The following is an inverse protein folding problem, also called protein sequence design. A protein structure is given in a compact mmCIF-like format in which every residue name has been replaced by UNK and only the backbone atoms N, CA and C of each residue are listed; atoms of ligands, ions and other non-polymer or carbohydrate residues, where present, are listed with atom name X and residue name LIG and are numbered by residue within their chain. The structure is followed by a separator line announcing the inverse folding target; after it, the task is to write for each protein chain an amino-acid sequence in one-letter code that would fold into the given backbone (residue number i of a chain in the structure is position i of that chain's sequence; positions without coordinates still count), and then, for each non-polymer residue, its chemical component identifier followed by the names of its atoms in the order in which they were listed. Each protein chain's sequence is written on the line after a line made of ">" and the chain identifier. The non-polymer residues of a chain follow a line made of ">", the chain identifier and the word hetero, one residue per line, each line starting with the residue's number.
data_IF_876945761543
#
_entry.id   IF_876945761543
#
_cell.length_a   1.000
_cell.length_b   1.000
_cell.length_c   1.000
_cell.angle_alpha   90.00
_cell.angle_beta   90.00
_cell.angle_gamma   90.00
#
_symmetry.space_group_name_H-M   'P 1'
#
loop_
_entity.id
_entity.type
_entity.pdbx_description
1 polymer ?
#
# COMPACT_ATOMS: atom_id res chain seq x y z
N UNK A 1 26.13 8.26 0.24
CA UNK A 1 24.92 7.63 1.08
C UNK A 1 24.15 7.25 0.32
N UNK A 2 23.85 6.05 0.29
CA UNK A 2 22.39 4.90 -0.41
C UNK A 2 21.17 5.93 -1.00
N UNK A 3 20.58 6.07 -1.96
CA UNK A 3 19.79 6.88 -2.30
C UNK A 3 18.52 6.24 -1.81
N UNK A 4 17.64 6.69 -1.61
CA UNK A 4 16.33 6.18 -0.53
C UNK A 4 15.57 5.92 -1.84
N UNK A 5 15.01 4.90 -2.13
CA UNK A 5 14.33 3.99 -3.08
C UNK A 5 12.85 3.88 -2.91
N UNK A 6 12.18 4.55 -4.24
CA UNK A 6 10.21 4.95 -3.80
C UNK A 6 9.89 3.94 -4.81
N UNK A 7 9.52 3.03 -4.21
CA UNK A 7 8.43 2.04 -5.27
C UNK A 7 7.58 2.80 -6.14
N UNK A 8 7.26 2.97 -7.80
CA UNK A 8 6.16 3.26 -8.25
C UNK A 8 5.37 1.67 -9.19
N UNK A 9 4.37 1.72 -8.60
CA UNK A 9 3.66 0.25 -8.77
C UNK A 9 2.44 0.64 -10.46
N UNK A 10 2.58 0.07 -11.74
CA UNK A 10 1.58 0.45 -12.29
C UNK A 10 0.41 -0.35 -12.23
N UNK A 11 0.71 -1.38 -11.63
CA UNK A 11 -0.81 -2.57 -11.26
C UNK A 11 -0.31 -2.49 -9.41
N UNK A 12 -1.60 -2.90 -8.77
CA UNK A 12 -1.28 -3.73 -7.83
C UNK A 12 -2.27 -4.27 -7.72
N UNK A 13 -2.16 -5.60 -6.55
CA UNK A 13 -3.49 -6.45 -6.17
C UNK A 13 -4.23 -5.76 -4.77
N UNK A 14 -5.50 -5.58 -4.77
CA UNK A 14 -5.97 -4.80 -3.12
C UNK A 14 -5.12 -5.67 -1.88
N UNK A 15 -5.45 -6.71 -1.97
CA UNK A 15 -4.66 -7.44 -0.94
C UNK A 15 -2.68 -6.87 -0.70
N UNK A 16 -1.89 -7.12 -2.00
CA UNK A 16 -0.89 -6.37 -2.02
C UNK A 16 -0.40 -5.29 -1.23
N UNK A 17 -1.60 -4.35 -2.20
CA UNK A 17 -1.77 -2.85 -1.21
C UNK A 17 -2.17 -3.00 0.47
N UNK A 18 -2.82 -4.00 0.61
CA UNK A 18 -2.91 -3.97 2.02
C UNK A 18 -1.59 -4.58 3.05
N UNK A 19 -0.67 -5.73 2.59
CA UNK A 19 0.00 -5.69 2.83
C UNK A 19 1.31 -4.73 3.07
N UNK A 20 1.69 -4.04 2.06
CA UNK A 20 2.97 -3.27 1.28
C UNK A 20 2.48 -1.83 2.88
N UNK A 21 0.90 -1.32 2.59
CA UNK A 21 0.03 -0.72 3.65
C UNK A 21 0.57 -0.92 5.51
N UNK A 22 0.21 -2.13 5.64
CA UNK A 22 0.28 -2.50 6.66
C UNK A 22 1.61 -2.69 7.13
N UNK A 23 3.17 -2.90 6.45
CA UNK A 23 3.91 -3.29 6.57
C UNK A 23 4.27 -4.59 6.29
N UNK A 24 3.11 -5.34 6.06
CA UNK A 24 3.58 -6.90 6.15
C UNK A 24 4.16 -7.60 5.14
N UNK A 25 5.06 -6.79 3.62
CA UNK A 25 5.87 -6.92 3.20
C UNK A 25 7.27 -6.90 3.63
N UNK A 26 7.67 -6.59 4.98
CA UNK A 26 8.62 -6.22 5.12
C UNK A 26 9.14 -7.70 6.57
N UNK A 27 8.18 -8.02 6.64
CA UNK A 27 7.95 -9.01 7.73
C UNK A 27 8.64 -10.54 7.61
N UNK A 28 8.88 -11.48 8.08
CA UNK A 28 9.15 -12.60 7.91
C UNK A 28 7.68 -13.62 7.76
N UNK A 29 7.89 -14.52 6.80
CA UNK A 29 6.50 -14.93 6.25
C UNK A 29 5.77 -15.63 7.03
N UNK A 30 6.05 -15.98 8.61
CA UNK A 30 5.40 -16.64 9.65
C UNK A 30 5.11 -15.73 10.47
N UNK A 31 5.71 -14.57 10.70
CA UNK A 31 4.97 -13.20 11.74
C UNK A 31 3.65 -12.66 10.80
N UNK A 32 4.22 -12.54 9.33
CA UNK A 32 3.41 -11.78 8.32
C UNK A 32 2.13 -12.66 8.37
N UNK A 33 2.15 -14.24 8.24
CA UNK A 33 1.10 -15.05 8.50
C UNK A 33 -0.02 -15.00 9.71
N UNK A 34 0.83 -14.54 10.79
CA UNK A 34 0.54 -14.12 12.21
C UNK A 34 -0.71 -13.32 11.86
N UNK A 35 0.12 -11.85 11.52
CA UNK A 35 -0.46 -10.80 11.26
C UNK A 35 -1.45 -10.68 10.85
N UNK A 36 -1.66 -11.38 9.42
CA UNK A 36 -2.55 -11.75 8.76
C UNK A 36 -3.71 -12.37 9.18
N UNK A 37 -4.00 -13.45 10.35
CA UNK A 37 -4.98 -13.77 11.08
C UNK A 37 -5.89 -12.69 11.45
N UNK A 38 -6.76 -12.89 12.80
CA UNK A 38 -8.32 -12.38 12.74
C UNK A 38 -7.75 -10.78 12.76
N UNK A 39 -9.00 -10.58 12.27
CA UNK A 39 -9.37 -9.45 12.29
C UNK A 39 -8.33 -8.31 10.76
N UNK A 40 -7.33 -9.20 10.26
CA UNK A 40 -6.68 -8.38 8.69
C UNK A 40 -7.70 -8.03 7.52
N UNK A 41 -8.73 -9.09 7.29
CA UNK A 41 -9.94 -8.17 6.61
C UNK A 41 -10.21 -7.08 6.92
N UNK A 42 -11.00 -6.83 8.40
CA UNK A 42 -11.26 -5.57 9.24
C UNK A 42 -10.87 -4.75 8.77
N UNK A 43 -9.15 -4.28 9.41
CA UNK A 43 -7.92 -3.48 8.82
C UNK A 43 -8.16 -3.40 7.89
N UNK A 44 -7.66 -3.95 6.25
CA UNK A 44 -8.07 -3.72 4.90
C UNK A 44 -9.18 -2.99 4.82
N UNK A 45 -10.53 -3.12 5.46
CA UNK A 45 -11.52 -2.84 5.04
C UNK A 45 -11.44 -1.52 5.18
N UNK A 46 -10.69 -1.09 6.37
CA UNK A 46 -10.96 0.38 6.88
C UNK A 46 -9.91 0.97 6.57
N UNK A 47 -9.05 0.55 6.13
CA UNK A 47 -7.69 1.29 5.39
C UNK A 47 -8.59 2.16 4.05
N UNK A 48 -9.13 1.03 2.83
CA UNK A 48 -9.36 1.14 1.94
C UNK A 48 -10.67 2.15 1.61
N UNK A 49 -11.47 1.86 2.90
CA UNK A 49 -12.28 3.04 3.20
C UNK A 49 -12.00 4.39 3.93
N UNK A 50 -10.87 4.67 4.36
CA UNK A 50 -10.13 6.05 4.67
C UNK A 50 -9.51 6.37 3.49
N UNK A 51 -8.64 5.59 2.78
CA UNK A 51 -7.47 6.22 1.61
C UNK A 51 -8.57 6.76 0.44
N UNK A 52 -9.75 5.63 -0.14
CA UNK A 52 -10.46 6.12 -1.25
C UNK A 52 -11.97 7.18 -0.34
N UNK A 53 -12.42 7.44 0.94
CA UNK A 53 -12.96 8.40 1.25
C UNK A 53 -14.45 7.47 0.91
N UNK A 54 -14.49 6.04 1.19
CA UNK A 54 -16.25 5.20 0.59
C UNK A 54 -16.42 4.60 2.59
N UNK A 55 -17.81 4.39 2.12
CA UNK A 55 -18.23 4.11 3.43
C UNK A 55 -17.64 2.27 3.58
N UNK A 56 -17.09 1.85 4.86
CA UNK A 56 -16.65 0.35 5.00
C UNK A 56 -18.09 -0.28 4.26
N UNK A 57 -18.90 -0.10 4.68
CA UNK A 57 -19.94 -0.95 3.77
C UNK A 57 -20.18 -1.12 2.10
N UNK A 58 -19.36 -0.33 1.79
CA UNK A 58 -18.85 0.27 0.10
C UNK A 58 -17.89 -0.95 -0.04
N UNK A 59 -16.75 -0.59 0.84
CA UNK A 59 -15.30 -1.77 0.76
C UNK A 59 -16.33 -3.11 0.82
N UNK A 60 -16.70 -3.72 1.89
CA UNK A 60 -17.15 -4.94 2.36
C UNK A 60 -18.01 -5.62 1.11
N UNK A 61 -18.92 -4.54 0.52
CA UNK A 61 -18.93 -5.07 -0.58
C UNK A 61 -18.40 -5.40 -2.24
N UNK A 62 -17.55 -5.24 -2.01
CA UNK A 62 -15.98 -5.59 -2.71
C UNK A 62 -15.57 -7.46 -2.77
N UNK A 63 -16.16 -7.80 -1.66
CA UNK A 63 -16.00 -9.48 -1.38
C UNK A 63 -14.67 -9.74 -0.99
N UNK A 64 -14.81 -11.28 -1.28
CA UNK A 64 -13.39 -11.62 -0.94
C UNK A 64 -12.35 -11.36 -1.73
N UNK A 65 -10.89 -11.28 -1.19
CA UNK A 65 -9.66 -10.61 -1.63
C UNK A 65 -10.19 -9.16 -2.53
N UNK A 66 -11.35 -8.29 -2.40
CA UNK A 66 -11.75 -6.96 -3.18
C UNK A 66 -12.13 -7.38 -4.49
N UNK A 67 -12.11 -8.60 -4.54
CA UNK A 67 -11.98 -9.07 -6.65
C UNK A 67 -13.68 -8.42 -7.56
N UNK A 68 -14.35 -7.28 -6.55
CA UNK A 68 -15.49 -7.07 -7.18
C UNK A 68 -15.09 -5.17 -6.87
N UNK A 69 -14.11 -4.57 -6.51
CA UNK A 69 -13.25 -3.63 -6.68
C UNK A 69 -13.26 -2.74 -7.92
N UNK A 70 -14.43 -1.92 -8.05
CA UNK A 70 -14.01 -1.00 -9.33
C UNK A 70 -12.88 -0.09 -9.90
N UNK A 71 -12.51 -0.89 -11.17
CA UNK A 71 -11.01 -0.63 -11.91
C UNK A 71 -10.70 1.13 -11.50
N UNK A 72 -11.52 1.84 -11.56
CA UNK A 72 -11.01 3.30 -11.05
C UNK A 72 -10.61 3.48 -10.02
N UNK A 73 -10.70 2.49 -8.64
CA UNK A 73 -9.97 2.28 -7.58
C UNK A 73 -8.70 1.72 -7.63
N UNK A 74 -8.78 0.44 -8.40
CA UNK A 74 -7.87 -0.66 -8.58
C UNK A 74 -6.65 0.03 -9.10
N UNK A 75 -7.26 0.92 -10.25
CA UNK A 75 -5.90 1.55 -10.80
C UNK A 75 -5.11 2.86 -9.78
N UNK A 76 -5.27 3.41 -8.93
CA UNK A 76 -4.85 4.42 -7.77
C UNK A 76 -4.55 3.45 -6.82
N UNK A 77 -4.18 2.29 -6.62
CA UNK A 77 -3.86 1.55 -5.32
C UNK A 77 -1.93 1.88 -5.59
N UNK A 78 -1.60 1.76 -6.46
CA UNK A 78 -0.12 2.13 -6.77
C UNK A 78 0.00 3.23 -6.84
N UNK A 79 -0.40 4.61 -7.03
CA UNK A 79 -0.25 5.98 -6.89
C UNK A 79 -0.24 6.29 -5.48
N UNK A 80 -1.11 5.61 -4.72
CA UNK A 80 -1.32 5.59 -3.19
C UNK A 80 -0.43 5.24 -1.93
N UNK A 81 0.36 4.05 -2.47
CA UNK A 81 1.18 3.69 -2.11
C UNK A 81 2.56 4.90 -2.55
N UNK A 82 2.81 5.44 -3.44
CA UNK A 82 3.86 6.35 -3.70
C UNK A 82 3.57 7.65 -3.37
N UNK A 83 2.40 8.10 -2.64
CA UNK A 83 2.24 9.00 -2.15
C UNK A 83 2.24 8.98 -0.60
N UNK A 84 2.22 8.03 -0.40
CA UNK A 84 2.37 7.60 1.38
C UNK A 84 3.76 7.75 1.84
N UNK A 85 4.66 6.75 0.49
CA UNK A 85 5.89 7.11 0.57
C UNK A 85 6.83 8.28 0.82
N UNK A 86 6.52 9.24 -0.38
CA UNK A 86 6.40 10.63 -0.22
C UNK A 86 6.52 11.32 0.72
N UNK A 87 5.40 11.13 1.63
CA UNK A 87 4.70 11.94 2.84
C UNK A 87 5.88 11.45 4.20
N UNK A 88 6.15 9.93 4.14
CA UNK A 88 6.97 9.45 5.17
C UNK A 88 8.70 9.69 4.45
N UNK A 89 9.30 9.96 3.88
CA UNK A 89 10.20 10.96 3.36
C UNK A 89 10.23 12.13 3.66
N UNK A 90 9.16 13.11 3.38
CA UNK A 90 9.38 14.20 3.46
C UNK A 90 9.06 14.46 5.24
N UNK A 91 9.12 13.72 5.98
CA UNK A 91 9.19 13.47 7.20
C UNK A 91 10.84 13.39 7.29
N UNK A 92 11.81 12.36 6.91
CA UNK A 92 13.12 12.63 6.95
C UNK A 92 14.08 13.07 6.27
N UNK A 93 13.47 13.79 4.95
CA UNK A 93 14.43 14.61 4.57
C UNK A 93 14.29 16.11 5.43
N UNK A 94 13.29 16.55 5.70
CA UNK A 94 12.87 17.95 6.35
C UNK A 94 14.22 18.48 7.47
N UNK A 95 15.13 17.23 8.13
CA UNK A 95 15.95 17.74 9.05
C UNK A 95 17.51 17.34 7.88
N UNK A 96 17.66 16.91 7.20
CA UNK A 96 18.74 16.63 6.72
C UNK A 96 19.37 17.92 5.52
N UNK A 97 20.46 17.78 5.55
CA UNK A 97 21.21 18.82 4.57
C UNK A 97 21.38 18.80 3.04
N UNK A 98 21.51 17.20 3.00
CA UNK A 98 21.13 16.90 1.22
C UNK A 98 20.18 15.55 1.44
N UNK A 99 19.06 15.37 0.45
CA UNK A 99 18.54 13.89 0.35
C UNK A 99 18.39 14.15 -0.87
N UNK A 100 18.70 12.77 -1.34
CA UNK A 100 18.97 11.93 -2.29
C UNK A 100 17.86 11.39 -2.74
N UNK A 101 16.70 11.04 -3.63
CA UNK A 101 15.76 9.79 -3.53
C UNK A 101 16.09 9.24 -5.14
N UNK A 102 15.80 8.03 -5.66
CA UNK A 102 15.27 7.52 -6.76
C UNK A 102 13.89 6.63 -6.14
N UNK A 103 13.39 7.26 -7.59
CA UNK A 103 12.18 6.89 -7.80
C UNK A 103 12.77 5.19 -8.87
N UNK A 104 11.53 4.33 -8.78
CA UNK A 104 11.90 2.90 -9.26
C UNK A 104 10.68 2.36 -9.39
N UNK A 105 10.77 2.11 -11.27
CA UNK A 105 9.21 1.50 -11.79
C UNK A 105 9.64 0.13 -11.26
N UNK A 106 8.02 -0.27 -10.61
CA UNK A 106 8.10 -1.44 -9.97
C UNK A 106 6.88 -1.95 -11.22
N UNK A 107 6.94 -2.70 -12.20
CA UNK A 107 6.46 -4.16 -12.81
C UNK A 107 6.42 -4.93 -12.71
N UNK A 108 4.75 -5.51 -12.69
CA UNK A 108 5.32 -6.92 -12.56
C UNK A 108 5.68 -7.93 -13.91
N UNK A 109 6.43 -9.02 -13.24
CA UNK A 109 6.47 -9.80 -14.08
C UNK A 109 5.31 -10.89 -14.48
N UNK A 110 5.44 -11.02 -15.77
CA UNK A 110 4.62 -12.02 -16.47
C UNK A 110 3.96 -13.05 -15.78
#
# INVERSE_FOLDING_TARGET
>A
MTPTQIPLYSELEPLEFCDKWLGLDSLPSEEATLQKGHGYRSRCNRLLSEVFGLSPNTVRQWGSGFRRMPKKHRAKLGKLLFYRKIEELHLTCRHATTCTVQIIFSGGGF
#
